data_IF_239694527926
#
_entry.id   IF_239694527926
#
_cell.length_a   1.000
_cell.length_b   1.000
_cell.length_c   1.000
_cell.angle_alpha   90.00
_cell.angle_beta   90.00
_cell.angle_gamma   90.00
#
_symmetry.space_group_name_H-M   'P 1'
#
loop_
_entity.id
_entity.type
_entity.pdbx_description
1 polymer ?
#
# COMPACT_ATOMS: atom_id res chain seq x y z
N UNK A 1 27.79 17.38 0.68
CA UNK A 1 26.47 17.91 1.78
C UNK A 1 24.95 16.81 0.98
N UNK A 2 24.75 17.32 0.25
CA UNK A 2 22.81 16.60 -0.34
C UNK A 2 23.50 15.09 -0.72
N UNK A 3 24.74 14.90 -1.05
CA UNK A 3 25.19 12.97 -1.42
C UNK A 3 25.16 12.06 0.36
N UNK A 4 25.34 13.23 1.32
CA UNK A 4 25.39 12.45 2.62
C UNK A 4 24.04 12.33 3.27
N UNK A 5 23.07 13.41 3.17
CA UNK A 5 21.88 13.54 3.85
C UNK A 5 20.66 12.33 2.64
N UNK A 6 21.03 12.36 1.26
CA UNK A 6 20.62 11.20 0.69
C UNK A 6 20.96 9.92 1.11
N UNK A 7 22.10 9.45 1.75
CA UNK A 7 22.98 8.06 1.80
C UNK A 7 22.18 7.80 3.70
N UNK A 8 21.91 9.19 4.22
CA UNK A 8 21.51 8.78 5.33
C UNK A 8 19.75 8.52 5.27
N UNK A 9 18.92 8.82 4.64
CA UNK A 9 17.49 8.66 4.24
C UNK A 9 17.59 7.25 3.67
N UNK A 10 17.88 6.93 2.27
CA UNK A 10 18.28 5.20 2.07
C UNK A 10 18.31 4.28 3.02
N UNK A 11 19.41 4.27 4.00
CA UNK A 11 19.21 3.63 5.40
C UNK A 11 18.42 3.76 6.71
N UNK A 12 17.86 5.08 6.64
CA UNK A 12 16.58 4.99 7.27
C UNK A 12 15.52 4.08 7.03
N UNK A 13 15.30 4.50 5.51
CA UNK A 13 14.11 3.54 4.94
C UNK A 13 14.11 2.11 5.51
N UNK A 14 15.87 1.75 4.59
CA UNK A 14 16.02 0.40 4.47
C UNK A 14 16.02 -0.55 6.07
N UNK A 15 15.94 0.29 7.08
CA UNK A 15 16.04 -0.05 8.43
C UNK A 15 14.98 -0.10 8.74
N UNK A 16 13.92 0.61 8.68
CA UNK A 16 12.49 1.00 9.04
C UNK A 16 11.64 -0.61 7.63
N UNK A 17 12.08 -0.74 6.71
CA UNK A 17 11.59 -1.93 5.87
C UNK A 17 11.84 -3.46 6.80
N UNK A 18 13.12 -2.93 7.04
CA UNK A 18 13.62 -4.63 7.00
C UNK A 18 13.37 -4.75 8.76
N UNK A 19 12.31 -4.36 9.58
CA UNK A 19 11.64 -4.44 10.19
C UNK A 19 10.22 -5.12 10.00
N UNK A 20 9.60 -4.87 8.94
CA UNK A 20 8.06 -5.04 8.52
C UNK A 20 8.34 -6.68 8.28
N UNK A 21 9.16 -7.83 7.96
CA UNK A 21 8.93 -9.40 8.10
C UNK A 21 8.82 -9.49 9.05
N UNK A 22 9.10 -9.05 10.43
CA UNK A 22 9.34 -9.69 11.38
C UNK A 22 8.01 -9.09 12.01
N UNK A 23 7.60 -7.61 12.25
CA UNK A 23 6.22 -7.74 12.34
C UNK A 23 5.03 -7.87 12.07
N UNK A 24 5.40 -8.20 10.45
CA UNK A 24 4.03 -9.12 10.48
C UNK A 24 3.86 -10.41 10.79
N UNK A 25 4.93 -11.32 11.09
CA UNK A 25 5.00 -12.76 11.78
C UNK A 25 4.13 -12.57 13.35
N UNK A 26 4.81 -11.25 13.60
CA UNK A 26 4.13 -11.29 15.43
C UNK A 26 2.92 -10.75 15.65
N UNK A 27 1.91 -10.98 14.01
CA UNK A 27 0.27 -10.14 14.21
C UNK A 27 -0.16 -11.34 13.19
N UNK A 28 0.24 -12.68 12.84
CA UNK A 28 -0.26 -13.97 12.21
C UNK A 28 -1.62 -14.08 12.66
N UNK A 29 -2.52 -14.60 12.00
CA UNK A 29 -4.15 -14.98 11.84
C UNK A 29 -4.68 -13.62 11.64
N UNK A 30 -4.02 -12.27 11.33
CA UNK A 30 -5.04 -11.29 11.30
C UNK A 30 -5.24 -11.01 9.59
N UNK A 31 -6.01 -10.20 9.16
CA UNK A 31 -6.73 -10.39 8.19
C UNK A 31 -6.40 -9.36 7.83
N UNK A 32 -6.00 -8.27 7.61
CA UNK A 32 -5.74 -6.49 7.53
C UNK A 32 -4.22 -6.34 7.17
N UNK A 33 -3.49 -7.62 7.40
CA UNK A 33 -2.11 -7.36 7.83
C UNK A 33 -1.99 -5.98 6.44
N UNK A 34 -1.66 -6.18 5.15
CA UNK A 34 -1.90 -5.50 4.45
C UNK A 34 -2.02 -3.34 4.92
N UNK A 35 -2.81 -3.62 5.98
CA UNK A 35 -3.38 -2.25 6.57
C UNK A 35 -2.10 -1.55 6.89
N UNK A 36 -0.92 -2.42 7.92
CA UNK A 36 -0.16 -2.15 8.94
C UNK A 36 0.86 -1.93 7.93
N UNK A 37 1.61 -2.65 6.39
CA UNK A 37 2.35 -3.01 5.65
C UNK A 37 2.17 -1.13 5.27
N UNK A 38 1.14 -0.99 4.60
CA UNK A 38 0.50 0.57 4.16
C UNK A 38 1.04 1.79 5.16
N UNK A 39 0.53 1.42 6.61
CA UNK A 39 0.59 2.54 7.40
C UNK A 39 2.66 2.68 7.80
N UNK A 40 3.41 1.78 7.71
CA UNK A 40 4.52 1.84 7.70
C UNK A 40 5.24 2.03 6.58
N UNK A 41 4.29 2.19 4.67
CA UNK A 41 5.20 3.22 3.68
C UNK A 41 4.18 4.33 4.04
N UNK A 42 3.32 4.77 4.46
CA UNK A 42 2.57 5.86 4.71
C UNK A 42 3.64 6.94 5.59
N UNK A 43 4.43 6.20 6.68
CA UNK A 43 4.90 7.00 7.52
C UNK A 43 6.22 7.64 7.05
N UNK A 44 6.63 8.90 8.33
CA UNK A 44 7.82 9.97 8.05
C UNK A 44 9.50 8.77 7.77
N UNK A 45 9.28 7.67 8.91
CA UNK A 45 10.25 6.82 8.12
C UNK A 45 10.48 6.07 7.28
N UNK A 46 8.93 5.73 6.41
CA UNK A 46 9.16 5.03 5.25
C UNK A 46 9.08 6.29 3.79
N UNK A 47 7.90 6.05 2.94
CA UNK A 47 8.58 7.05 1.92
C UNK A 47 7.28 8.40 2.18
N UNK A 48 6.74 8.40 3.36
CA UNK A 48 6.25 9.09 3.81
C UNK A 48 4.94 9.85 3.08
N UNK A 49 4.19 8.95 2.56
CA UNK A 49 3.59 9.19 1.18
C UNK A 49 1.86 9.57 1.94
N UNK A 50 1.56 10.53 1.07
CA UNK A 50 0.03 11.11 1.50
C UNK A 50 -1.17 10.32 1.87
N UNK A 51 -1.12 9.29 0.46
CA UNK A 51 -2.26 8.24 0.25
C UNK A 51 -1.63 7.16 -0.25
N UNK A 52 -2.05 6.15 -0.06
CA UNK A 52 -1.79 5.08 -0.68
C UNK A 52 -3.15 4.05 -0.59
N UNK A 53 -2.67 2.96 -2.07
CA UNK A 53 -3.97 1.71 -2.00
C UNK A 53 -3.32 0.75 -2.20
N UNK A 54 -3.64 -0.63 -2.06
CA UNK A 54 -3.51 -1.84 -2.61
C UNK A 54 -4.65 -2.59 -2.88
N UNK A 55 -4.54 -2.87 -3.96
CA UNK A 55 -6.01 -3.72 -5.01
C UNK A 55 -4.94 -4.93 -5.26
N UNK A 56 -5.87 -6.07 -5.71
CA UNK A 56 -5.77 -7.09 -6.27
C UNK A 56 -6.65 -7.90 -7.54
N UNK A 57 -5.55 -7.96 -8.59
CA UNK A 57 -6.72 -8.52 -9.89
C UNK A 57 -6.18 -9.89 -9.93
N UNK A 58 -7.47 -10.73 -10.10
CA UNK A 58 -7.59 -12.03 -9.82
C UNK A 58 -8.19 -12.43 -11.30
N UNK A 59 -7.25 -12.83 -12.54
CA UNK A 59 -7.98 -13.35 -13.79
C UNK A 59 -9.26 -14.86 -13.42
N UNK A 60 -8.48 -15.46 -12.59
CA UNK A 60 -9.42 -16.64 -12.92
C UNK A 60 -10.88 -16.63 -11.57
N UNK A 61 -11.11 -15.75 -10.65
CA UNK A 61 -12.53 -15.27 -10.39
C UNK A 61 -12.96 -14.29 -10.91
N UNK A 62 -12.20 -13.52 -12.16
CA UNK A 62 -13.01 -12.55 -12.73
C UNK A 62 -13.42 -11.32 -11.70
N UNK A 63 -11.98 -11.34 -10.76
CA UNK A 63 -12.31 -10.39 -9.81
C UNK A 63 -11.32 -9.28 -9.43
N UNK A 64 -11.78 -7.67 -9.36
CA UNK A 64 -10.76 -6.45 -9.39
C UNK A 64 -10.98 -6.45 -7.67
N UNK A 65 -10.06 -6.35 -6.74
CA UNK A 65 -10.87 -5.61 -5.25
C UNK A 65 -9.85 -4.93 -4.76
N UNK A 66 -10.28 -3.85 -4.02
CA UNK A 66 -9.35 -3.33 -3.24
C UNK A 66 -9.19 -3.82 -1.60
N UNK A 67 -8.15 -3.65 -1.26
CA UNK A 67 -7.54 -4.57 0.13
C UNK A 67 -7.66 -3.77 0.89
N UNK A 68 -6.67 -2.83 0.46
CA UNK A 68 -6.64 -1.79 2.16
C UNK A 68 -6.14 -0.20 1.03
N UNK A 69 -6.76 1.06 2.37
CA UNK A 69 -5.90 2.12 1.87
C UNK A 69 -5.75 2.76 3.32
N UNK A 70 -4.82 3.78 3.38
CA UNK A 70 -4.39 4.64 3.88
C UNK A 70 -4.03 5.79 3.52
N UNK A 71 -4.68 6.89 4.49
CA UNK A 71 -4.34 8.17 3.76
C UNK A 71 -4.20 9.05 5.74
N UNK A 72 -2.95 9.71 4.63
CA UNK A 72 -2.66 10.29 5.99
C UNK A 72 -3.09 11.49 7.23
N UNK A 73 -4.25 12.23 5.85
CA UNK A 73 -5.32 13.00 6.58
C UNK A 73 -6.02 12.25 7.37
N UNK A 74 -6.02 11.22 7.70
CA UNK A 74 -7.06 9.90 8.40
C UNK A 74 -6.60 10.20 9.95
N UNK A 75 -6.22 10.80 10.51
CA UNK A 75 -5.37 10.92 12.17
C UNK A 75 -5.87 9.46 12.48
N UNK A 76 -5.51 8.38 13.57
CA UNK A 76 -5.66 7.21 14.11
C UNK A 76 -5.24 7.76 15.50
N UNK A 77 -3.90 8.65 15.77
CA UNK A 77 -3.86 9.02 16.81
C UNK A 77 -2.76 7.89 17.87
N UNK A 78 -2.50 6.62 17.07
CA UNK A 78 -1.76 5.38 17.33
C UNK A 78 -0.63 5.69 17.26
N UNK A 79 0.63 5.74 17.95
CA UNK A 79 2.30 6.14 17.84
C UNK A 79 2.45 4.69 16.88
N UNK A 80 2.13 3.44 17.58
CA UNK A 80 2.50 2.41 16.79
C UNK A 80 1.81 1.13 16.67
N UNK A 81 1.22 1.31 15.56
CA UNK A 81 -0.07 0.51 14.97
C UNK A 81 0.13 -1.19 15.25
N UNK A 82 1.65 -1.51 15.06
CA UNK A 82 1.87 -2.92 15.39
C UNK A 82 1.85 -3.19 16.77
N UNK A 83 1.98 -2.17 17.63
CA UNK A 83 1.98 -2.76 19.38
C UNK A 83 0.68 -2.45 19.57
N UNK A 84 -0.09 -1.50 19.06
CA UNK A 84 -1.65 -1.53 19.16
C UNK A 84 -2.54 -2.25 18.10
N UNK A 85 -2.20 -2.96 17.63
CA UNK A 85 -2.87 -3.92 16.80
C UNK A 85 -4.58 -4.02 16.55
N UNK A 86 -5.14 -4.17 17.94
CA UNK A 86 -6.53 -4.39 17.66
C UNK A 86 -6.76 -2.91 17.18
N UNK A 87 -6.65 -2.01 17.98
CA UNK A 87 -6.64 -0.73 18.25
C UNK A 87 -6.62 0.11 16.59
N UNK A 88 -5.38 -0.37 16.05
CA UNK A 88 -5.42 -0.22 14.33
C UNK A 88 -6.24 -0.63 13.92
N UNK A 89 -6.60 -2.33 14.03
CA UNK A 89 -7.66 -3.00 13.11
C UNK A 89 -9.04 -2.11 13.38
N UNK A 90 -9.18 -2.10 14.53
CA UNK A 90 -10.56 -1.42 14.64
C UNK A 90 -10.58 0.04 14.02
N UNK A 91 -9.58 0.89 14.09
CA UNK A 91 -9.31 2.01 13.46
C UNK A 91 -9.85 1.62 11.82
N UNK A 92 -8.85 0.89 11.62
CA UNK A 92 -9.11 0.74 9.97
C UNK A 92 -10.41 -0.10 9.13
N UNK A 93 -11.11 -0.37 9.91
CA UNK A 93 -12.43 -0.52 9.89
C UNK A 93 -13.37 0.35 9.92
N UNK A 94 -13.11 1.45 10.58
CA UNK A 94 -14.17 3.03 10.65
C UNK A 94 -13.70 3.71 9.89
N UNK A 95 -11.80 3.94 9.21
CA UNK A 95 -11.58 4.34 8.39
C UNK A 95 -12.15 5.11 6.92
N UNK A 96 -12.55 6.01 7.10
CA UNK A 96 -13.65 6.77 5.22
C UNK A 96 -12.29 6.26 3.83
N UNK A 97 -11.47 6.50 4.44
CA UNK A 97 -10.70 6.38 2.61
C UNK A 97 -10.40 4.79 2.89
N UNK A 98 -10.06 3.86 3.84
CA UNK A 98 -10.13 2.93 4.02
C UNK A 98 -11.07 1.45 3.36
N UNK A 99 -12.43 2.27 3.95
CA UNK A 99 -13.93 1.74 3.52
C UNK A 99 -14.05 1.47 2.09
N UNK A 100 -13.95 3.10 1.41
CA UNK A 100 -13.80 3.12 0.09
C UNK A 100 -13.03 2.44 -0.38
N UNK A 101 -11.52 2.32 -0.48
CA UNK A 101 -10.67 1.27 -1.14
C UNK A 101 -11.80 -0.16 -0.96
N UNK A 102 -12.04 -0.89 0.01
CA UNK A 102 -12.99 -1.61 0.07
C UNK A 102 -13.91 -2.13 -0.59
N UNK A 103 -14.38 -0.97 -0.80
CA UNK A 103 -15.65 -1.11 -1.52
C UNK A 103 -16.14 -1.17 -3.23
N UNK A 104 -13.98 -1.05 -3.53
CA UNK A 104 -14.06 -1.34 -5.23
C UNK A 104 -14.14 -2.72 -5.30
N UNK A 105 -15.37 -3.19 -5.59
CA UNK A 105 -15.48 -4.60 -6.39
C UNK A 105 -15.68 -4.41 -7.96
N UNK A 106 -14.79 -4.86 -8.70
CA UNK A 106 -15.67 -4.95 -10.34
C UNK A 106 -14.85 -6.14 -11.15
N UNK A 107 -15.13 -6.53 -11.88
CA UNK A 107 -14.44 -7.78 -13.13
C UNK A 107 -12.73 -7.38 -12.79
N UNK A 108 -12.44 -8.40 -13.51
CA UNK A 108 -10.60 -8.74 -13.24
C UNK A 108 -10.14 -8.16 -14.78
N UNK A 109 -9.43 -6.66 -14.60
CA UNK A 109 -9.22 -6.00 -15.45
C UNK A 109 -8.27 -6.96 -16.75
N UNK A 110 -7.16 -7.98 -16.05
CA UNK A 110 -6.80 -8.93 -16.95
C UNK A 110 -7.43 -9.64 -18.03
N UNK A 111 -8.59 -10.45 -17.29
CA UNK A 111 -9.51 -10.68 -18.36
C UNK A 111 -10.34 -10.31 -19.04
N UNK A 112 -10.62 -9.09 -18.52
CA UNK A 112 -11.62 -8.40 -19.80
C UNK A 112 -10.89 -7.36 -20.67
N UNK A 113 -9.37 -7.52 -20.91
CA UNK A 113 -8.65 -6.68 -21.77
C UNK A 113 -8.53 -5.19 -21.85
N UNK A 114 -8.64 -4.83 -20.41
CA UNK A 114 -8.65 -3.32 -19.54
C UNK A 114 -7.19 -3.19 -20.22
N UNK A 115 -6.58 -2.49 -20.18
CA UNK A 115 -5.51 -1.17 -20.00
C UNK A 115 -5.23 -1.27 -18.55
N UNK A 116 -4.15 -1.72 -17.63
CA UNK A 116 -3.76 -1.82 -16.80
C UNK A 116 -3.83 -0.21 -16.48
N UNK A 117 -3.05 0.92 -17.09
CA UNK A 117 -2.87 1.84 -16.84
C UNK A 117 -3.96 2.86 -17.11
N UNK A 118 -4.43 2.91 -17.70
CA UNK A 118 -6.06 3.84 -17.95
C UNK A 118 -6.76 3.12 -17.25
N UNK A 119 -6.94 1.98 -16.77
CA UNK A 119 -8.31 1.33 -15.38
C UNK A 119 -7.29 1.85 -14.18
N UNK A 120 -6.19 1.95 -13.91
CA UNK A 120 -6.00 2.43 -12.71
C UNK A 120 -5.66 3.86 -12.73
N UNK A 121 -5.47 4.72 -13.46
CA UNK A 121 -5.47 6.40 -13.63
C UNK A 121 -7.25 6.66 -13.46
N UNK A 122 -8.34 5.46 -13.91
CA UNK A 122 -9.79 6.39 -13.70
C UNK A 122 -9.37 5.93 -12.43
N UNK A 123 -9.83 4.69 -11.53
CA UNK A 123 -9.68 4.18 -10.22
C UNK A 123 -9.17 5.56 -9.24
N UNK A 124 -7.33 5.50 -9.41
CA UNK A 124 -7.56 7.04 -9.06
C UNK A 124 -8.12 8.45 -8.67
N UNK A 125 -8.32 8.44 -10.08
CA UNK A 125 -8.97 10.20 -9.98
C UNK A 125 -10.12 9.79 -9.40
N UNK A 126 -11.39 8.35 -9.20
CA UNK A 126 -12.56 8.60 -8.16
C UNK A 126 -11.93 8.65 -6.92
N UNK A 127 -10.95 7.85 -6.68
CA UNK A 127 -10.11 7.86 -4.99
C UNK A 127 -9.68 9.28 -4.89
N UNK A 128 -10.17 10.43 -5.36
CA UNK A 128 -9.46 11.44 -5.13
C UNK A 128 -8.02 11.72 -5.28
N UNK A 129 -7.57 10.95 -5.70
CA UNK A 129 -5.58 10.96 -5.75
C UNK A 129 -5.49 12.03 -6.64
N UNK A 130 -4.22 13.02 -6.08
CA UNK A 130 -3.86 14.19 -7.22
C UNK A 130 -3.02 13.88 -7.79
N UNK A 131 -1.71 13.05 -7.65
CA UNK A 131 -0.99 13.00 -8.78
C UNK A 131 -0.50 11.13 -8.94
N UNK A 132 -1.16 9.82 -9.21
CA UNK A 132 -1.18 8.95 -8.65
C UNK A 132 0.13 8.50 -9.56
N UNK A 133 0.91 7.94 -8.42
CA UNK A 133 1.44 6.76 -9.18
C UNK A 133 1.34 5.51 -8.83
N UNK A 134 1.90 4.25 -9.64
CA UNK A 134 1.44 3.10 -9.40
C UNK A 134 2.50 1.84 -9.81
N UNK A 135 2.82 0.97 -9.14
CA UNK A 135 3.06 -0.26 -9.36
C UNK A 135 2.31 -1.66 -9.45
N UNK A 136 2.88 -1.97 -10.45
CA UNK A 136 2.24 -3.72 -10.53
C UNK A 136 3.04 -4.63 -10.41
N UNK A 137 2.56 -5.57 -10.12
CA UNK A 137 3.53 -7.54 -9.96
C UNK A 137 2.52 -8.39 -9.94
N UNK A 138 3.11 -9.68 -10.40
CA UNK A 138 2.41 -10.55 -10.58
C UNK A 138 2.83 -11.50 -8.83
N UNK A 139 1.56 -11.94 -8.24
CA UNK A 139 1.86 -12.56 -6.73
C UNK A 139 1.32 -14.40 -7.26
N UNK A 140 1.23 -14.93 -6.40
CA UNK A 140 0.70 -16.46 -6.34
C UNK A 140 -0.15 -16.80 -6.78
N UNK A 141 -0.71 -17.54 -7.22
CA UNK A 141 -1.79 -17.92 -8.21
C UNK A 141 -2.38 -16.94 -9.39
N UNK A 142 -1.22 -16.62 -10.00
CA UNK A 142 -1.54 -16.02 -11.29
C UNK A 142 -2.38 -14.01 -11.20
N UNK A 143 -2.50 -14.30 -9.57
CA UNK A 143 -3.04 -12.72 -8.98
C UNK A 143 -2.05 -11.97 -9.48
N UNK A 144 -2.48 -10.02 -9.69
CA UNK A 144 -1.77 -9.44 -10.05
C UNK A 144 -1.96 -8.29 -8.80
N UNK A 145 -1.08 -8.05 -8.25
CA UNK A 145 -0.98 -7.30 -7.41
C UNK A 145 -0.67 -5.29 -7.76
N UNK A 146 -1.89 -4.35 -7.34
CA UNK A 146 -1.75 -3.14 -7.82
C UNK A 146 -1.77 -2.16 -6.89
N UNK A 147 -0.15 -1.20 -6.64
CA UNK A 147 0.05 -0.35 -5.67
C UNK A 147 -0.32 0.66 -6.13
N UNK A 148 -0.95 1.69 -5.63
CA UNK A 148 -1.41 3.06 -6.16
C UNK A 148 -1.27 4.35 -4.82
N UNK A 149 -0.80 4.92 -4.95
CA UNK A 149 0.12 6.22 -4.03
C UNK A 149 0.17 7.30 -4.43
N UNK A 150 0.08 8.65 -4.28
CA UNK A 150 0.45 9.74 -3.73
C UNK A 150 1.63 10.09 -2.70
N UNK A 151 2.34 11.10 -3.09
CA UNK A 151 3.91 11.33 -2.46
C UNK A 151 4.10 12.95 -2.37
N UNK A 152 4.57 13.51 -1.15
CA UNK A 152 5.16 14.78 -1.55
C UNK A 152 5.76 15.07 -2.46
N UNK A 153 6.06 16.51 -3.76
CA UNK A 153 7.18 16.56 -4.73
C UNK A 153 8.55 16.04 -4.16
N UNK A 154 9.02 15.46 -5.26
CA UNK A 154 10.57 15.77 -5.64
C UNK A 154 11.35 14.64 -4.19
N UNK A 155 10.90 13.80 -3.38
CA UNK A 155 11.40 13.26 -2.56
C UNK A 155 11.75 11.50 -3.21
N UNK A 156 10.22 10.80 -4.35
CA UNK A 156 10.74 9.44 -4.28
C UNK A 156 11.30 8.85 -5.31
N UNK A 157 11.40 9.72 -6.62
CA UNK A 157 12.88 9.24 -7.85
C UNK A 157 13.71 8.54 -7.13
N UNK A 158 14.57 9.04 -6.18
CA UNK A 158 15.82 8.22 -5.62
C UNK A 158 15.55 7.15 -4.83
N UNK A 159 14.46 6.80 -4.45
CA UNK A 159 13.55 6.00 -3.72
C UNK A 159 12.68 4.77 -4.78
N UNK A 160 12.68 4.78 -5.76
CA UNK A 160 11.65 3.74 -6.68
C UNK A 160 12.04 2.42 -6.23
N UNK A 161 13.26 1.99 -6.03
CA UNK A 161 13.81 0.86 -6.02
C UNK A 161 13.96 0.42 -4.55
N UNK A 162 13.66 0.95 -3.56
CA UNK A 162 13.10 0.48 -2.22
C UNK A 162 11.90 0.27 -2.44
N UNK A 163 10.94 1.23 -3.12
CA UNK A 163 9.44 1.16 -3.32
C UNK A 163 9.07 -0.17 -4.11
N UNK A 164 10.15 -0.32 -5.26
CA UNK A 164 9.77 -1.18 -5.92
C UNK A 164 9.86 -2.99 -5.54
N UNK A 165 11.19 -2.91 -4.42
CA UNK A 165 11.52 -3.71 -3.01
C UNK A 165 10.44 -4.12 -2.64
N UNK A 166 9.86 -2.98 -2.10
CA UNK A 166 8.87 -3.28 -0.63
C UNK A 166 7.72 -3.59 -1.11
N UNK A 167 7.14 -3.47 -2.49
CA UNK A 167 5.73 -3.72 -2.55
C UNK A 167 5.26 -5.39 -2.65
N UNK A 168 6.49 -6.01 -2.68
CA UNK A 168 6.61 -7.70 -2.65
C UNK A 168 6.39 -8.15 -1.24
N UNK A 169 6.38 -7.20 -0.57
CA UNK A 169 5.50 -7.55 1.39
C UNK A 169 4.30 -8.15 1.12
N UNK A 170 3.27 -7.08 0.05
CA UNK A 170 2.01 -7.48 0.30
C UNK A 170 1.64 -8.79 -0.57
N UNK A 171 2.93 -9.69 -0.80
CA UNK A 171 2.31 -11.33 -1.80
C UNK A 171 2.42 -12.32 -0.76
N UNK A 172 2.35 -11.07 0.88
CA UNK A 172 2.32 -12.45 1.75
C UNK A 172 1.38 -11.81 2.92
N UNK A 173 0.65 -11.02 2.75
CA UNK A 173 -0.44 -10.04 2.84
C UNK A 173 -1.26 -11.39 2.78
N UNK A 174 -2.77 -11.78 3.92
CA UNK A 174 -4.16 -12.41 3.49
C UNK A 174 -4.66 -11.60 2.61
N UNK A 175 -4.89 -11.77 1.43
CA UNK A 175 -6.10 -11.42 0.12
C UNK A 175 -7.34 -11.86 0.59
N UNK A 176 -8.49 -11.40 1.75
CA UNK A 176 -9.88 -11.73 2.66
C UNK A 176 -10.65 -11.14 1.13
#
# INVERSE_FOLDING_TARGET
MKQMCDLNKHNQILRHLSEIPGRMISIHGRENVAAFVLSDLCHENGFNLTRAAFFVDNPDFDCFKGIAGVHKGDSHGISNVWQDADQYSSYMISSPFNKLIRSIEQKSMARNGHDEKEAVHKIAHELNFVQPKHYSWRMKHDNKGIFVFDHVHGELEELAEHMQNCIHLFSFCPIG
#
